data_IF_386791052258
#
_entry.id   IF_386791052258
#
_cell.length_a   1.000
_cell.length_b   1.000
_cell.length_c   1.000
_cell.angle_alpha   90.00
_cell.angle_beta   90.00
_cell.angle_gamma   90.00
#
_symmetry.space_group_name_H-M   'P 1'
#
loop_
_entity.id
_entity.type
_entity.pdbx_description
1 polymer ?
#
# COMPACT_ATOMS: atom_id res chain seq x y z
N UNK A 1 -5.74 23.88 -31.18
CA UNK A 1 -4.90 23.60 -32.48
C UNK A 1 -5.82 22.55 -33.35
N UNK A 2 -6.34 22.73 -34.37
CA UNK A 2 -7.28 21.77 -35.28
C UNK A 2 -6.69 21.16 -36.33
N UNK A 3 -6.47 19.98 -36.05
CA UNK A 3 -5.74 19.44 -37.49
C UNK A 3 -7.18 18.68 -38.26
N UNK A 4 -7.12 19.37 -39.50
CA UNK A 4 -8.03 18.58 -40.67
C UNK A 4 -7.34 17.23 -40.87
N UNK A 5 -8.09 16.54 -41.34
CA UNK A 5 -7.75 14.82 -42.15
C UNK A 5 -7.22 15.30 -43.79
N UNK A 6 -6.09 14.48 -44.13
CA UNK A 6 -5.39 14.37 -45.25
C UNK A 6 -6.17 13.61 -46.15
N UNK A 7 -6.20 14.02 -47.65
CA UNK A 7 -7.62 12.85 -48.24
C UNK A 7 -6.37 11.69 -48.76
N UNK A 8 -7.26 10.71 -49.30
CA UNK A 8 -7.76 9.59 -49.96
C UNK A 8 -6.24 8.86 -50.92
N UNK A 9 -5.72 7.75 -50.14
CA UNK A 9 -5.62 7.08 -51.58
C UNK A 9 -6.57 5.74 -51.79
N UNK A 10 -6.70 6.07 -53.04
CA UNK A 10 -7.82 5.12 -53.37
C UNK A 10 -7.32 4.17 -53.96
N UNK A 11 -6.96 2.32 -53.34
CA UNK A 11 -6.17 1.87 -54.08
C UNK A 11 -7.34 0.97 -54.70
N UNK A 12 -7.09 0.98 -55.95
CA UNK A 12 -8.20 0.39 -57.28
C UNK A 12 -8.48 -1.00 -56.75
N UNK A 13 -9.38 -1.57 -56.99
CA UNK A 13 -10.63 -2.62 -56.65
C UNK A 13 -9.94 -4.15 -57.53
N UNK A 14 -8.57 -4.45 -57.26
CA UNK A 14 -8.00 -5.16 -58.75
C UNK A 14 -6.78 -5.87 -58.82
N UNK A 15 -6.80 -7.01 -58.55
CA UNK A 15 -5.14 -8.13 -58.38
C UNK A 15 -4.68 -8.08 -57.11
N UNK A 16 -5.04 -9.30 -56.06
CA UNK A 16 -3.82 -9.42 -55.51
C UNK A 16 -4.63 -11.10 -55.12
N UNK A 17 -4.30 -12.14 -56.58
CA UNK A 17 -4.70 -13.75 -56.44
C UNK A 17 -3.31 -14.32 -56.62
N UNK A 18 -2.67 -14.03 -55.26
CA UNK A 18 -1.81 -15.05 -54.98
C UNK A 18 -2.63 -15.93 -54.43
N UNK A 19 -2.99 -16.95 -55.05
CA UNK A 19 -3.30 -18.43 -54.95
C UNK A 19 -2.78 -18.86 -54.69
N UNK A 20 -2.52 -19.17 -52.94
CA UNK A 20 -1.55 -20.41 -52.62
C UNK A 20 -3.01 -21.22 -52.69
N UNK A 21 -2.67 -22.74 -52.95
CA UNK A 21 -3.64 -23.52 -53.20
C UNK A 21 -4.39 -24.31 -51.89
N UNK A 22 -5.95 -23.97 -51.85
CA UNK A 22 -6.09 -24.53 -50.70
C UNK A 22 -5.83 -25.56 -50.22
N UNK A 23 -5.10 -25.79 -49.18
CA UNK A 23 -4.85 -27.15 -48.29
C UNK A 23 -5.82 -28.08 -48.44
N UNK A 24 -5.58 -29.51 -48.96
CA UNK A 24 -6.99 -30.14 -48.91
C UNK A 24 -7.11 -30.54 -48.15
N UNK A 25 -8.45 -30.61 -47.59
CA UNK A 25 -9.23 -31.10 -46.48
C UNK A 25 -8.83 -32.06 -46.32
N UNK A 26 -8.26 -32.40 -44.85
CA UNK A 26 -7.89 -33.24 -44.27
C UNK A 26 -8.78 -34.20 -44.46
N UNK A 27 -8.62 -35.42 -44.88
CA UNK A 27 -9.75 -36.71 -44.29
C UNK A 27 -10.19 -35.96 -42.88
N UNK A 28 -11.19 -36.04 -42.30
CA UNK A 28 -12.30 -35.81 -41.29
C UNK A 28 -12.11 -37.65 -40.80
N UNK A 29 -11.06 -38.24 -40.35
CA UNK A 29 -11.35 -39.43 -39.31
C UNK A 29 -12.25 -39.28 -38.67
N UNK A 30 -13.24 -40.17 -38.62
CA UNK A 30 -14.39 -40.11 -37.53
C UNK A 30 -13.83 -41.02 -36.35
N UNK A 31 -13.45 -40.61 -35.28
CA UNK A 31 -13.13 -41.49 -34.37
C UNK A 31 -13.51 -41.66 -33.07
N UNK A 32 -13.92 -42.96 -32.49
CA UNK A 32 -14.71 -43.33 -31.62
C UNK A 32 -14.85 -42.19 -30.64
N UNK A 33 -15.74 -41.59 -29.64
CA UNK A 33 -15.70 -40.70 -28.40
C UNK A 33 -15.30 -41.83 -27.50
N UNK A 34 -14.62 -42.52 -27.07
CA UNK A 34 -14.29 -43.29 -26.03
C UNK A 34 -12.30 -43.13 -26.04
N UNK A 35 -12.18 -43.38 -27.65
CA UNK A 35 -10.69 -43.18 -27.87
C UNK A 35 -10.01 -41.96 -28.17
N UNK A 36 -10.76 -40.57 -28.38
CA UNK A 36 -10.99 -39.19 -28.02
C UNK A 36 -10.40 -38.80 -26.28
N UNK A 37 -11.83 -39.68 -25.68
CA UNK A 37 -11.46 -39.54 -24.34
C UNK A 37 -9.91 -39.47 -23.73
N UNK A 38 -9.99 -41.43 -24.08
CA UNK A 38 -8.42 -41.71 -23.58
C UNK A 38 -7.46 -40.86 -24.04
N UNK A 39 -7.19 -40.25 -25.09
CA UNK A 39 -6.37 -39.00 -25.73
C UNK A 39 -6.14 -37.66 -24.92
N UNK A 40 -7.69 -37.66 -24.45
CA UNK A 40 -7.18 -35.87 -23.96
C UNK A 40 -7.17 -36.52 -22.56
N UNK A 41 -7.59 -37.47 -21.96
CA UNK A 41 -7.32 -38.19 -20.55
C UNK A 41 -5.41 -38.48 -20.18
N UNK A 42 -4.85 -38.73 -21.05
CA UNK A 42 -3.28 -39.05 -21.49
C UNK A 42 -2.74 -37.54 -21.83
N UNK A 43 -3.17 -36.75 -22.64
CA UNK A 43 -2.43 -35.25 -22.47
C UNK A 43 -2.87 -34.61 -21.30
N UNK A 44 -3.55 -34.52 -20.61
CA UNK A 44 -4.01 -33.74 -19.69
C UNK A 44 -2.98 -34.84 -18.46
N UNK A 45 -2.53 -35.76 -18.20
CA UNK A 45 -1.44 -36.69 -17.72
C UNK A 45 -0.24 -35.60 -17.80
N UNK A 46 0.02 -35.87 -18.91
CA UNK A 46 1.33 -35.49 -19.58
C UNK A 46 1.40 -34.12 -19.07
N UNK A 47 0.47 -33.25 -19.39
CA UNK A 47 1.01 -31.56 -18.97
C UNK A 47 0.28 -30.84 -18.16
N UNK A 48 0.20 -32.02 -16.49
CA UNK A 48 -0.41 -31.47 -15.70
C UNK A 48 -2.06 -31.13 -15.30
N UNK A 49 -2.82 -30.95 -16.36
CA UNK A 49 -3.63 -30.41 -16.47
C UNK A 49 -4.76 -31.17 -15.66
N UNK A 50 -6.12 -30.71 -15.23
CA UNK A 50 -7.21 -31.28 -14.75
C UNK A 50 -7.88 -31.84 -16.20
N UNK A 51 -8.43 -33.37 -16.03
CA UNK A 51 -9.24 -33.74 -16.78
C UNK A 51 -10.83 -33.98 -16.02
N UNK A 52 -11.90 -32.95 -17.21
CA UNK A 52 -13.43 -33.15 -16.61
C UNK A 52 -14.14 -33.55 -17.42
N UNK A 53 -14.36 -34.71 -18.11
CA UNK A 53 -15.14 -35.28 -19.01
C UNK A 53 -16.68 -34.74 -18.44
N UNK A 54 -17.30 -34.64 -17.26
CA UNK A 54 -19.06 -34.36 -17.18
C UNK A 54 -18.66 -33.07 -16.26
N UNK A 55 -17.55 -31.76 -16.41
CA UNK A 55 -17.75 -30.43 -16.77
C UNK A 55 -18.66 -30.27 -15.47
N UNK A 56 -18.25 -30.73 -14.06
CA UNK A 56 -18.29 -30.47 -13.00
C UNK A 56 -17.80 -29.16 -12.60
N UNK A 57 -18.42 -28.08 -11.78
CA UNK A 57 -18.00 -26.91 -11.24
C UNK A 57 -17.06 -27.22 -10.12
N UNK A 58 -15.55 -27.29 -10.54
CA UNK A 58 -14.83 -27.70 -9.38
C UNK A 58 -13.85 -26.75 -8.39
N UNK A 59 -14.45 -25.23 -9.17
CA UNK A 59 -14.46 -24.09 -8.40
C UNK A 59 -12.34 -23.92 -9.35
N UNK A 60 -11.86 -24.88 -10.45
CA UNK A 60 -11.13 -23.93 -10.98
C UNK A 60 -10.59 -22.74 -11.40
N UNK A 61 -11.39 -22.39 -11.85
CA UNK A 61 -11.72 -20.94 -12.41
C UNK A 61 -11.00 -19.50 -11.50
N UNK A 62 -11.49 -20.30 -10.31
CA UNK A 62 -10.75 -19.25 -8.84
C UNK A 62 -9.35 -19.40 -8.76
N UNK A 63 -9.00 -20.78 -8.65
CA UNK A 63 -7.78 -20.76 -8.62
C UNK A 63 -6.78 -20.64 -9.67
N UNK A 64 -7.07 -20.90 -10.77
CA UNK A 64 -6.43 -19.90 -12.01
C UNK A 64 -6.46 -18.88 -11.98
N UNK A 65 -7.25 -17.99 -11.43
CA UNK A 65 -7.06 -16.43 -11.44
C UNK A 65 -5.69 -15.86 -10.66
N UNK A 66 -4.89 -14.84 -11.43
CA UNK A 66 -3.86 -14.17 -10.73
C UNK A 66 -4.46 -13.48 -9.96
N UNK A 67 -3.23 -13.72 -8.91
CA UNK A 67 -3.38 -12.70 -7.79
C UNK A 67 -2.97 -11.46 -7.63
N UNK A 68 -3.83 -10.24 -7.66
CA UNK A 68 -3.81 -8.92 -7.43
C UNK A 68 -3.60 -8.25 -6.29
N UNK A 69 -2.61 -8.73 -5.46
CA UNK A 69 -2.88 -8.24 -4.39
C UNK A 69 -1.46 -7.25 -4.45
N UNK A 70 -0.37 -7.88 -5.14
CA UNK A 70 0.81 -6.81 -4.94
C UNK A 70 1.02 -5.62 -6.11
N UNK A 71 -0.28 -5.70 -7.10
CA UNK A 71 -0.54 -4.67 -7.72
C UNK A 71 -1.23 -3.66 -7.29
N UNK A 72 -2.21 -3.75 -6.01
CA UNK A 72 -3.11 -3.44 -5.20
C UNK A 72 -2.78 -2.32 -3.97
N UNK A 73 -1.55 -3.19 -3.47
CA UNK A 73 -0.53 -3.26 -2.26
C UNK A 73 0.03 -2.13 -2.44
N UNK A 74 0.36 -1.84 -3.72
CA UNK A 74 1.32 -1.04 -4.42
C UNK A 74 0.81 0.76 -4.89
N UNK A 75 -0.88 0.64 -4.64
CA UNK A 75 -1.49 1.31 -5.23
C UNK A 75 -0.83 2.82 -4.39
N UNK A 76 -0.82 3.21 -3.41
CA UNK A 76 0.45 4.14 -2.70
C UNK A 76 1.61 4.18 -3.15
N UNK A 77 2.23 4.99 -3.69
CA UNK A 77 4.11 5.09 -3.58
C UNK A 77 4.54 5.13 -2.18
N UNK A 78 5.38 4.26 -2.32
CA UNK A 78 5.90 3.73 -1.63
C UNK A 78 6.82 5.11 -0.57
N UNK A 79 7.33 5.33 0.33
CA UNK A 79 7.79 6.45 1.08
C UNK A 79 9.34 6.34 0.89
N UNK A 80 10.20 6.85 -0.17
CA UNK A 80 11.34 6.86 -0.63
C UNK A 80 12.27 7.18 0.07
N UNK A 81 12.18 8.52 0.65
CA UNK A 81 13.51 9.23 1.37
C UNK A 81 12.69 10.45 2.11
N UNK A 82 12.73 10.40 3.48
CA UNK A 82 12.41 11.32 4.24
C UNK A 82 13.51 12.37 4.59
N UNK A 83 13.04 13.56 4.92
CA UNK A 83 14.08 14.70 5.41
C UNK A 83 15.20 14.44 6.46
N UNK A 84 14.46 13.61 7.24
CA UNK A 84 15.57 12.86 8.57
C UNK A 84 16.17 11.92 7.78
N UNK A 85 16.57 11.18 6.83
CA UNK A 85 17.11 10.87 6.22
C UNK A 85 18.62 11.32 5.43
N UNK A 86 18.18 12.33 4.88
CA UNK A 86 19.18 13.77 4.58
C UNK A 86 19.57 14.19 5.73
N UNK A 87 19.27 14.60 6.46
CA UNK A 87 19.88 14.60 7.91
C UNK A 87 21.05 13.84 8.26
N UNK A 88 20.89 12.55 8.53
CA UNK A 88 21.62 11.94 9.06
C UNK A 88 22.63 11.26 8.02
N UNK A 89 22.53 11.94 6.65
CA UNK A 89 23.66 11.20 5.63
C UNK A 89 24.70 12.55 5.89
N UNK A 90 24.15 13.90 6.37
CA UNK A 90 25.08 14.86 5.78
C UNK A 90 25.36 15.18 7.53
N UNK A 91 25.24 14.51 8.60
CA UNK A 91 25.81 14.64 9.80
C UNK A 91 27.19 14.34 10.49
N UNK A 92 27.47 13.36 9.45
CA UNK A 92 29.00 13.40 9.73
C UNK A 92 29.96 14.21 8.68
N UNK A 93 29.09 15.40 8.18
CA UNK A 93 30.07 16.13 7.48
C UNK A 93 29.69 17.28 8.08
N UNK A 94 29.46 17.50 9.38
CA UNK A 94 29.18 18.21 10.34
C UNK A 94 28.24 19.66 9.46
N UNK A 95 26.91 19.07 8.55
CA UNK A 95 26.20 20.01 8.14
C UNK A 95 25.23 19.86 8.96
N UNK A 96 24.19 21.28 9.08
CA UNK A 96 22.83 20.95 9.29
C UNK A 96 21.91 21.12 8.92
N UNK A 97 20.85 20.72 8.29
CA UNK A 97 19.66 20.90 7.77
C UNK A 97 18.62 21.45 8.44
N UNK A 98 17.68 22.65 8.12
CA UNK A 98 17.01 22.71 8.72
C UNK A 98 15.35 22.40 7.85
N UNK A 99 14.41 21.99 8.74
CA UNK A 99 13.23 21.43 8.32
C UNK A 99 11.87 22.61 7.97
N UNK A 100 11.98 23.56 7.47
CA UNK A 100 11.08 24.90 7.45
C UNK A 100 9.99 24.38 7.94
N UNK A 101 8.78 23.78 7.30
CA UNK A 101 7.74 22.67 7.14
C UNK A 101 7.60 22.38 8.55
N UNK A 102 8.64 21.90 9.27
CA UNK A 102 8.22 21.42 10.45
C UNK A 102 8.57 22.54 11.67
N UNK A 103 9.57 23.58 11.34
CA UNK A 103 10.05 24.58 12.10
C UNK A 103 8.69 25.67 12.15
N UNK A 104 8.22 26.12 10.54
CA UNK A 104 6.47 26.30 10.99
C UNK A 104 5.32 26.01 11.51
N UNK A 105 5.49 24.63 11.65
CA UNK A 105 4.42 24.00 12.41
C UNK A 105 4.53 23.77 13.57
N UNK A 106 6.29 23.87 14.01
CA UNK A 106 6.42 24.02 15.33
C UNK A 106 6.21 25.70 16.18
N UNK A 107 6.65 26.47 15.03
CA UNK A 107 6.19 28.17 15.32
C UNK A 107 4.78 28.18 15.67
N UNK A 108 4.05 28.07 14.47
CA UNK A 108 2.14 27.46 14.45
C UNK A 108 1.86 27.19 16.03
N UNK A 109 2.41 26.00 15.96
CA UNK A 109 2.30 25.46 17.94
C UNK A 109 2.75 26.14 18.41
N UNK A 110 3.80 26.98 18.93
CA UNK A 110 4.50 27.89 19.79
C UNK A 110 3.51 29.11 19.84
N UNK A 111 2.83 29.63 18.64
CA UNK A 111 2.27 31.15 18.58
C UNK A 111 0.60 30.61 18.80
N UNK A 112 -0.13 29.36 18.50
CA UNK A 112 -1.09 28.86 18.61
C UNK A 112 -1.40 28.87 20.61
N UNK A 113 -0.15 28.29 21.00
CA UNK A 113 -0.27 28.19 22.67
C UNK A 113 0.37 29.39 23.01
N UNK A 114 1.20 30.16 22.91
CA UNK A 114 1.50 31.29 23.50
C UNK A 114 0.21 32.54 23.21
N UNK A 115 -0.98 32.75 21.76
CA UNK A 115 -1.97 33.29 21.92
C UNK A 115 -2.75 33.07 22.79
N UNK A 116 -3.16 32.07 22.46
CA UNK A 116 -4.00 31.38 24.37
C UNK A 116 -3.03 31.73 25.45
N UNK A 117 -2.23 31.97 25.62
CA UNK A 117 -1.72 32.51 26.82
C UNK A 117 -1.44 34.05 26.69
N UNK A 118 -1.25 34.73 25.96
CA UNK A 118 -0.72 36.14 25.58
C UNK A 118 -2.28 37.28 25.74
N UNK A 119 -3.05 36.40 25.37
CA UNK A 119 -4.45 37.35 25.24
C UNK A 119 -5.59 37.18 26.38
N UNK A 120 -4.71 36.00 27.33
CA UNK A 120 -5.50 36.42 28.65
C UNK A 120 -3.77 36.78 29.53
N UNK A 121 -2.88 36.81 29.37
CA UNK A 121 -1.71 37.18 30.32
C UNK A 121 -1.23 38.79 30.43
N UNK A 122 -1.53 39.10 28.87
CA UNK A 122 -1.42 40.48 28.56
C UNK A 122 -1.78 41.77 29.91
N UNK A 123 -2.99 41.11 30.72
CA UNK A 123 -3.54 41.59 32.19
C UNK A 123 -3.13 40.82 33.19
N UNK A 124 -2.99 39.77 33.43
CA UNK A 124 -2.32 39.43 34.91
C UNK A 124 -1.85 37.88 34.87
N UNK A 125 -0.31 38.15 35.54
CA UNK A 125 0.94 37.38 36.23
C UNK A 125 1.81 36.57 35.94
N UNK A 126 2.84 36.47 35.69
CA UNK A 126 3.83 35.68 36.13
C UNK A 126 3.66 34.42 37.24
N UNK A 127 2.17 34.71 38.07
CA UNK A 127 1.45 34.13 39.25
C UNK A 127 0.89 32.91 39.10
N UNK A 128 0.29 32.66 37.57
CA UNK A 128 -1.18 32.13 37.76
C UNK A 128 -0.82 30.86 36.92
N UNK A 129 0.29 30.49 36.50
CA UNK A 129 1.13 29.40 35.90
C UNK A 129 1.00 28.29 36.70
N UNK A 130 2.44 29.18 38.22
CA UNK A 130 2.42 28.28 39.17
C UNK A 130 1.35 28.12 39.73
N UNK A 131 0.11 28.84 40.40
CA UNK A 131 -1.14 28.62 40.54
C UNK A 131 -1.95 28.13 40.34
N UNK A 132 -2.30 27.66 38.76
CA UNK A 132 -2.95 26.76 38.07
C UNK A 132 -2.68 25.53 38.39
N UNK A 133 -1.65 24.85 38.46
CA UNK A 133 -0.80 23.43 38.97
C UNK A 133 -1.58 22.90 40.38
N UNK A 134 -0.48 24.32 41.26
CA UNK A 134 -1.30 24.53 42.69
C UNK A 134 -2.73 23.84 43.20
N UNK A 135 -3.45 24.95 41.85
CA UNK A 135 -4.93 24.67 42.54
C UNK A 135 -5.87 23.88 41.49
N UNK A 136 -5.03 22.60 41.12
CA UNK A 136 -5.34 21.59 40.24
C UNK A 136 -6.30 21.54 39.07
N UNK A 137 -5.84 22.13 38.43
CA UNK A 137 -7.04 22.94 37.03
C UNK A 137 -5.39 22.69 36.09
N UNK A 138 -4.64 21.81 35.98
CA UNK A 138 -3.37 21.53 35.09
C UNK A 138 -4.29 20.69 33.96
N UNK A 139 -3.73 20.89 32.64
CA UNK A 139 -4.02 20.13 31.74
C UNK A 139 -3.90 18.18 32.05
N UNK A 140 -5.52 17.66 31.80
CA UNK A 140 -5.58 16.41 32.27
C UNK A 140 -4.69 15.81 31.43
N UNK A 141 -3.84 14.72 32.33
CA UNK A 141 -3.14 13.40 32.17
C UNK A 141 -4.34 12.96 31.43
N UNK A 142 -3.33 12.57 30.12
CA UNK A 142 -4.34 11.39 29.13
C UNK A 142 -3.90 9.82 29.55
N UNK A 143 -4.94 9.59 29.87
CA UNK A 143 -4.76 8.31 30.31
C UNK A 143 -4.77 7.44 29.07
N UNK A 144 -2.61 6.55 29.45
CA UNK A 144 -2.98 5.21 28.43
C UNK A 144 -3.35 3.96 28.92
N UNK A 145 -3.64 3.80 29.77
CA UNK A 145 -4.43 2.50 29.48
C UNK A 145 -6.42 2.72 29.52
N UNK A 146 -7.13 1.51 29.24
CA UNK A 146 -8.21 1.42 29.10
C UNK A 146 -9.11 1.57 30.63
N UNK A 147 -9.88 2.55 30.44
CA UNK A 147 -10.84 2.47 31.74
C UNK A 147 -11.05 1.32 32.20
N UNK A 148 -10.61 0.95 33.53
CA UNK A 148 -11.12 -0.47 34.07
C UNK A 148 -10.42 -1.26 34.09
N UNK A 149 -9.61 -1.30 33.38
CA UNK A 149 -7.98 -2.41 33.90
C UNK A 149 -7.13 -1.98 35.40
N UNK A 150 -7.28 -2.62 36.24
CA UNK A 150 -6.62 -2.93 37.52
C UNK A 150 -5.10 -3.46 36.95
N UNK A 151 -4.01 -2.76 36.50
CA UNK A 151 -2.79 -3.41 36.34
C UNK A 151 -2.32 -3.87 37.50
N UNK A 152 -2.13 -5.12 37.78
CA UNK A 152 -2.03 -5.51 39.25
C UNK A 152 -0.74 -4.94 39.98
N UNK A 153 -0.17 -4.30 41.13
CA UNK A 153 0.66 -3.58 40.93
C UNK A 153 1.91 -4.70 41.23
N UNK A 154 3.00 -4.68 40.36
CA UNK A 154 4.01 -5.42 40.34
C UNK A 154 4.62 -4.77 40.48
N UNK A 155 4.92 -4.74 42.30
CA UNK A 155 6.13 -4.12 42.94
C UNK A 155 7.49 -4.17 42.35
N UNK A 156 7.87 -3.17 42.39
CA UNK A 156 9.56 -3.45 41.64
C UNK A 156 9.90 -3.39 42.72
N UNK A 157 10.46 -4.49 43.35
CA UNK A 157 11.40 -4.58 44.38
C UNK A 157 12.62 -4.57 43.85
N UNK A 158 13.42 -3.67 44.18
CA UNK A 158 14.47 -3.16 44.05
C UNK A 158 15.34 -4.42 44.96
N UNK A 159 15.56 -5.33 43.89
CA UNK A 159 16.70 -6.17 44.29
C UNK A 159 18.23 -5.48 45.09
N UNK A 160 18.54 -5.33 46.41
CA UNK A 160 19.70 -4.99 46.72
C UNK A 160 20.91 -5.65 46.59
N UNK A 161 21.32 -5.93 45.31
CA UNK A 161 22.61 -6.38 45.03
C UNK A 161 23.71 -6.24 46.17
N UNK A 162 23.52 -6.61 46.72
CA UNK A 162 24.96 -6.68 48.11
C UNK A 162 26.50 -7.57 46.84
N UNK A 163 27.13 -6.68 47.26
CA UNK A 163 28.23 -7.07 46.70
C UNK A 163 29.42 -7.77 46.84
N UNK A 164 29.74 -9.23 46.10
CA UNK A 164 30.72 -10.29 46.54
C UNK A 164 32.02 -9.37 46.03
#
# INVERSE_FOLDING_TARGET
>A
MTTQPHPGIIKAPGQIKNLVPPRPLRPTVKMSQTRLLDLVKTQCRIFSMNFNPQRLRLGNKVLRQRLRGPALAAWYPKKTVAFQDLQNTYKPLGLTTFDEAEDDREEAIQMSVTNILHAVWQYVDTFLLSSAKLRGKGRPKKKRTAAGKVVPDIGFRRRSRTPD
#
